data_IF_749170685846
#
_entry.id   IF_749170685846
#
_cell.length_a   1.000
_cell.length_b   1.000
_cell.length_c   1.000
_cell.angle_alpha   90.00
_cell.angle_beta   90.00
_cell.angle_gamma   90.00
#
_symmetry.space_group_name_H-M   'P 1'
#
loop_
_entity.id
_entity.type
_entity.pdbx_description
1 polymer ?
#
# COMPACT_ATOMS: atom_id res chain seq x y z
N UNK A 1 -19.00 -49.78 -59.41
CA UNK A 1 -18.75 -50.31 -58.59
C UNK A 1 -17.17 -49.77 -57.82
N UNK A 2 -16.72 -49.65 -57.02
CA UNK A 2 -15.54 -49.36 -56.61
C UNK A 2 -14.29 -48.58 -57.45
N UNK A 3 -13.64 -47.72 -57.00
CA UNK A 3 -13.01 -47.23 -55.74
C UNK A 3 -11.43 -47.04 -55.86
N UNK A 4 -11.26 -45.51 -55.46
CA UNK A 4 -10.06 -45.54 -54.71
C UNK A 4 -9.03 -45.22 -55.25
N UNK A 5 -8.35 -43.83 -55.17
CA UNK A 5 -7.00 -43.98 -54.48
C UNK A 5 -6.08 -42.26 -54.90
N UNK A 6 -5.59 -41.58 -53.52
CA UNK A 6 -4.87 -40.63 -54.25
C UNK A 6 -5.16 -39.15 -54.38
N UNK A 7 -5.02 -38.36 -53.46
CA UNK A 7 -3.54 -38.42 -52.50
C UNK A 7 -3.88 -36.65 -52.51
N UNK A 8 -3.31 -36.01 -51.45
CA UNK A 8 -2.72 -34.72 -51.34
C UNK A 8 -3.02 -33.95 -50.62
N UNK A 9 -2.30 -34.12 -49.15
CA UNK A 9 -2.78 -33.44 -47.76
C UNK A 9 -2.49 -31.53 -47.81
N UNK A 10 -3.99 -30.82 -47.99
CA UNK A 10 -3.44 -28.86 -48.01
C UNK A 10 -3.91 -29.16 -46.38
N UNK A 11 -2.66 -28.68 -45.06
CA UNK A 11 -3.22 -28.70 -44.55
C UNK A 11 -4.08 -27.29 -43.85
N UNK A 12 -5.16 -27.94 -43.20
CA UNK A 12 -5.98 -26.70 -42.70
C UNK A 12 -5.15 -25.19 -41.89
N UNK A 13 -6.24 -24.38 -42.18
CA UNK A 13 -5.53 -23.25 -41.23
C UNK A 13 -6.64 -23.14 -40.75
N UNK A 14 -6.45 -23.04 -39.52
CA UNK A 14 -7.30 -22.91 -38.51
C UNK A 14 -8.07 -21.34 -37.73
N UNK A 15 -9.45 -21.64 -37.57
CA UNK A 15 -9.90 -19.90 -37.51
C UNK A 15 -9.45 -18.99 -36.45
N UNK A 16 -10.06 -17.87 -36.69
CA UNK A 16 -9.52 -17.02 -35.50
C UNK A 16 -10.67 -17.01 -34.25
N UNK A 17 -9.77 -16.52 -33.36
CA UNK A 17 -10.32 -17.10 -32.12
C UNK A 17 -10.18 -15.24 -31.22
N UNK A 18 -11.25 -14.57 -31.72
CA UNK A 18 -11.25 -13.04 -30.69
C UNK A 18 -11.59 -13.17 -29.27
N UNK A 19 -10.67 -13.60 -28.03
CA UNK A 19 -11.51 -13.53 -27.18
C UNK A 19 -11.01 -12.49 -26.16
N UNK A 20 -12.14 -11.56 -26.28
CA UNK A 20 -12.70 -10.08 -24.96
C UNK A 20 -12.36 -10.00 -24.01
N UNK A 21 -11.75 -8.98 -24.23
CA UNK A 21 -11.35 -7.62 -23.33
C UNK A 21 -11.96 -7.93 -21.84
N UNK A 22 -11.22 -8.58 -20.44
CA UNK A 22 -11.98 -8.52 -19.34
C UNK A 22 -11.19 -7.58 -18.83
N UNK A 23 -13.57 -6.61 -18.66
CA UNK A 23 -13.22 -5.60 -17.71
C UNK A 23 -13.30 -5.77 -16.34
N UNK A 24 -12.22 -4.86 -15.73
CA UNK A 24 -13.19 -4.19 -14.66
C UNK A 24 -13.06 -5.41 -13.54
N UNK A 25 -12.48 -5.37 -12.52
CA UNK A 25 -12.32 -5.63 -11.27
C UNK A 25 -11.98 -4.23 -10.52
N UNK A 26 -12.75 -3.61 -10.52
CA UNK A 26 -13.32 -2.50 -9.51
C UNK A 26 -13.44 -3.30 -7.98
N UNK A 27 -12.11 -3.56 -7.69
CA UNK A 27 -12.08 -3.64 -6.13
C UNK A 27 -12.73 -2.74 -5.42
N UNK A 28 -13.83 -3.20 -5.11
CA UNK A 28 -14.33 -2.17 -3.65
C UNK A 28 -13.53 -2.14 -2.55
N UNK A 29 -13.53 -0.59 -2.55
CA UNK A 29 -12.77 -0.62 -1.27
C UNK A 29 -13.12 -1.53 0.22
N UNK A 30 -12.38 -2.41 0.27
CA UNK A 30 -12.06 -2.76 1.90
C UNK A 30 -12.44 -1.13 2.59
N UNK A 31 -13.86 -1.59 3.30
CA UNK A 31 -14.63 -0.61 4.94
C UNK A 31 -15.39 0.11 3.85
N UNK A 32 -15.85 0.55 2.75
CA UNK A 32 -16.78 1.80 1.79
C UNK A 32 -15.72 3.01 1.96
N UNK A 33 -14.58 3.17 2.40
CA UNK A 33 -13.57 4.37 2.16
C UNK A 33 -13.38 4.60 0.83
N UNK A 34 -13.84 5.93 0.78
CA UNK A 34 -13.32 6.75 -0.45
C UNK A 34 -12.12 6.93 -0.99
N UNK A 35 -10.69 6.76 -1.52
CA UNK A 35 -10.08 7.23 -1.52
C UNK A 35 -10.23 8.72 -2.22
N UNK A 36 -9.88 9.97 -1.55
CA UNK A 36 -9.88 10.95 -1.69
C UNK A 36 -8.25 11.67 -2.04
N UNK A 37 -8.57 12.20 -3.23
CA UNK A 37 -7.39 13.41 -3.45
C UNK A 37 -7.95 14.89 -2.97
N UNK A 38 -6.85 14.96 -2.21
CA UNK A 38 -7.04 16.97 -1.98
C UNK A 38 -6.42 17.61 -3.67
N UNK A 39 -7.30 19.22 -3.28
CA UNK A 39 -6.87 19.53 -4.55
C UNK A 39 -5.54 19.93 -4.76
N UNK A 40 -4.29 19.65 -4.05
CA UNK A 40 -3.17 19.64 -4.56
C UNK A 40 -2.63 18.26 -5.37
N UNK A 41 -3.50 17.66 -5.80
CA UNK A 41 -2.99 16.20 -5.99
C UNK A 41 -2.51 14.90 -4.82
N UNK A 42 -3.12 15.27 -3.37
CA UNK A 42 -2.69 14.33 -2.50
C UNK A 42 -3.40 13.04 -2.50
N UNK A 43 -3.00 12.23 -2.72
CA UNK A 43 -3.99 11.15 -2.63
C UNK A 43 -3.62 10.12 -0.88
N UNK A 44 -5.21 10.20 -0.50
CA UNK A 44 -5.30 9.68 1.05
C UNK A 44 -5.67 8.43 0.52
N UNK A 45 -5.69 7.38 1.55
CA UNK A 45 -6.47 6.07 1.58
C UNK A 45 -7.90 6.24 2.19
N UNK A 46 -7.77 7.25 3.26
CA UNK A 46 -8.95 8.01 3.80
C UNK A 46 -9.20 9.20 4.27
N UNK A 47 -10.31 9.79 3.98
CA UNK A 47 -11.36 11.01 4.99
C UNK A 47 -10.18 11.57 5.89
N UNK A 48 -10.21 10.95 6.87
CA UNK A 48 -9.72 10.91 8.16
C UNK A 48 -8.12 11.58 7.84
N UNK A 49 -7.67 10.79 7.46
CA UNK A 49 -5.93 11.39 6.65
C UNK A 49 -6.24 12.29 6.15
N UNK A 50 -7.30 12.74 4.93
CA UNK A 50 -7.16 13.91 4.48
C UNK A 50 -7.25 14.93 5.26
N UNK A 51 -8.09 14.81 6.07
CA UNK A 51 -8.62 15.85 6.70
C UNK A 51 -7.32 16.19 7.92
N UNK A 52 -6.69 15.35 8.35
CA UNK A 52 -5.38 15.53 8.80
C UNK A 52 -4.38 16.10 8.78
N UNK A 53 -4.02 15.81 7.62
CA UNK A 53 -3.21 16.02 6.27
C UNK A 53 -3.52 17.71 6.51
N UNK A 54 -4.88 18.04 6.08
CA UNK A 54 -4.88 19.63 6.01
C UNK A 54 -4.87 20.33 7.35
N UNK A 55 -4.87 19.55 8.55
CA UNK A 55 -4.57 20.44 9.42
C UNK A 55 -3.00 20.43 9.68
N UNK A 56 -2.14 19.47 9.93
CA UNK A 56 -0.48 19.09 9.62
C UNK A 56 -0.02 20.43 8.85
N UNK A 57 -0.40 20.58 7.39
CA UNK A 57 -0.39 21.76 6.39
C UNK A 57 -0.65 22.98 7.18
N UNK A 58 -1.51 23.27 7.78
CA UNK A 58 -1.99 24.87 8.69
C UNK A 58 -0.76 24.73 9.27
N UNK A 59 -0.49 23.67 10.85
CA UNK A 59 0.51 23.51 11.46
C UNK A 59 1.58 23.95 10.67
N UNK A 60 2.32 23.46 9.83
CA UNK A 60 3.29 23.81 9.14
C UNK A 60 3.58 24.93 8.88
N UNK A 61 2.31 26.03 8.10
CA UNK A 61 2.42 27.12 7.74
C UNK A 61 2.36 27.96 9.00
N UNK A 62 2.07 27.63 9.78
CA UNK A 62 2.55 28.52 11.09
C UNK A 62 3.37 28.72 11.75
N UNK A 63 4.31 27.79 10.99
CA UNK A 63 5.55 27.91 11.85
C UNK A 63 5.90 26.42 13.10
N UNK A 64 4.29 25.87 13.14
CA UNK A 64 4.59 24.73 14.55
C UNK A 64 5.08 23.72 14.52
N UNK A 65 5.26 23.32 13.20
CA UNK A 65 5.69 21.66 12.94
C UNK A 65 6.61 22.32 11.67
N UNK A 66 7.99 21.53 11.43
CA UNK A 66 8.40 21.65 9.94
C UNK A 66 9.06 19.90 9.69
N UNK A 67 9.66 20.27 8.43
CA UNK A 67 9.89 18.75 8.05
C UNK A 67 8.85 17.80 7.67
N UNK A 68 7.35 18.04 7.61
CA UNK A 68 6.32 17.59 7.36
C UNK A 68 6.51 16.36 6.22
N UNK A 69 6.69 14.96 6.20
CA UNK A 69 6.95 13.66 5.40
C UNK A 69 5.32 13.06 5.54
N UNK A 70 5.35 12.17 4.62
CA UNK A 70 4.00 11.06 4.55
C UNK A 70 4.70 10.01 4.08
N UNK A 71 4.16 8.91 4.35
CA UNK A 71 4.67 7.25 4.06
C UNK A 71 5.85 7.39 4.29
N UNK A 72 6.27 7.33 5.39
CA UNK A 72 7.94 7.26 6.00
C UNK A 72 7.68 5.39 5.93
N UNK A 73 8.81 4.93 5.54
CA UNK A 73 8.79 3.50 5.85
C UNK A 73 10.18 3.27 7.06
N UNK A 74 9.69 2.41 8.02
CA UNK A 74 10.90 2.53 9.10
C UNK A 74 10.27 0.90 8.85
N UNK A 75 12.46 0.51 8.66
CA UNK A 75 12.24 -1.48 8.65
C UNK A 75 12.45 -2.13 10.34
N UNK A 76 11.77 -2.66 10.39
CA UNK A 76 11.78 -3.31 11.90
C UNK A 76 12.47 -4.85 11.70
N UNK A 77 12.30 -5.19 10.92
CA UNK A 77 13.05 -6.68 10.75
C UNK A 77 13.72 -6.83 9.65
N UNK A 78 14.98 -7.31 9.67
CA UNK A 78 15.75 -7.76 7.98
C UNK A 78 14.94 -8.39 7.14
N UNK A 79 15.09 -8.83 6.14
CA UNK A 79 14.46 -9.93 5.52
C UNK A 79 15.07 -10.99 5.83
N UNK A 80 14.81 -12.32 5.96
CA UNK A 80 15.25 -13.42 5.90
C UNK A 80 14.98 -14.65 5.22
N UNK A 81 16.16 -15.35 5.13
CA UNK A 81 15.68 -16.84 4.43
C UNK A 81 15.47 -17.51 5.58
N UNK A 82 14.28 -18.62 5.25
CA UNK A 82 14.10 -19.85 6.23
C UNK A 82 14.93 -21.18 5.10
N UNK A 83 15.30 -22.28 6.07
CA UNK A 83 15.90 -23.28 5.57
C UNK A 83 14.54 -24.43 4.70
N UNK A 84 13.90 -23.77 4.78
CA UNK A 84 12.17 -24.60 4.53
C UNK A 84 12.02 -23.68 3.44
N UNK A 85 12.31 -22.54 2.77
CA UNK A 85 11.74 -21.60 1.95
C UNK A 85 12.40 -21.27 0.65
N UNK A 86 11.75 -21.60 -0.40
CA UNK A 86 12.53 -21.11 -1.66
C UNK A 86 13.31 -19.99 -1.93
N UNK A 87 12.06 -18.72 -1.51
CA UNK A 87 12.32 -17.38 -1.45
C UNK A 87 12.65 -16.66 -0.24
N UNK A 88 13.51 -15.93 -0.20
CA UNK A 88 13.88 -14.63 0.70
C UNK A 88 12.54 -14.18 1.38
N UNK A 89 11.98 -14.40 2.33
CA UNK A 89 11.19 -13.45 2.84
C UNK A 89 11.47 -11.69 3.43
N UNK A 90 10.76 -10.97 2.93
CA UNK A 90 11.12 -9.37 2.67
C UNK A 90 10.66 -9.34 4.46
N UNK A 91 11.95 -7.62 4.84
CA UNK A 91 11.81 -7.11 5.46
C UNK A 91 10.80 -6.58 5.90
N UNK A 92 10.11 -7.20 7.42
CA UNK A 92 9.40 -5.95 8.03
C UNK A 92 9.03 -4.68 8.70
N UNK A 93 8.27 -3.74 7.43
CA UNK A 93 8.62 -2.63 7.59
C UNK A 93 7.29 -1.63 8.25
N UNK A 94 7.48 -0.76 9.14
CA UNK A 94 6.70 0.06 9.79
C UNK A 94 6.12 0.97 8.52
N UNK A 95 5.01 1.49 7.89
CA UNK A 95 5.07 2.69 7.50
C UNK A 95 4.30 3.57 8.01
N UNK A 96 4.42 4.90 8.41
CA UNK A 96 4.28 6.04 9.46
C UNK A 96 3.00 6.72 8.03
N UNK A 97 2.00 7.20 8.54
CA UNK A 97 1.19 7.82 7.46
C UNK A 97 2.01 9.43 7.51
N UNK A 98 2.38 10.06 8.20
CA UNK A 98 2.89 11.29 9.15
C UNK A 98 4.33 11.47 9.69
N UNK A 99 4.92 12.22 9.44
CA UNK A 99 6.33 11.96 10.43
C UNK A 99 6.75 13.53 10.02
N UNK A 100 7.09 14.47 11.31
CA UNK A 100 7.27 15.89 11.06
C UNK A 100 8.12 16.04 12.67
N UNK A 101 8.73 17.58 12.44
CA UNK A 101 9.38 17.48 13.94
C UNK A 101 8.26 18.45 14.56
N UNK A 102 8.20 18.51 15.42
CA UNK A 102 7.39 19.51 16.01
C UNK A 102 8.72 19.65 17.55
N UNK A 103 8.36 21.19 17.44
CA UNK A 103 9.21 21.87 18.64
C UNK A 103 10.71 21.11 18.68
N UNK A 104 11.60 20.93 17.61
CA UNK A 104 12.88 20.19 17.58
C UNK A 104 12.95 18.21 17.80
N UNK A 105 11.70 18.14 18.10
CA UNK A 105 11.60 16.43 18.39
C UNK A 105 10.61 16.20 17.03
N UNK A 106 11.24 14.33 16.50
CA UNK A 106 10.44 14.19 15.72
C UNK A 106 9.31 13.26 16.24
N UNK A 107 7.92 13.19 15.54
CA UNK A 107 7.06 13.13 15.81
C UNK A 107 6.03 12.21 14.73
N UNK A 108 5.94 10.35 14.63
CA UNK A 108 5.49 9.88 14.18
C UNK A 108 4.41 9.92 14.18
N UNK A 109 3.10 9.92 13.45
CA UNK A 109 1.76 9.98 13.72
C UNK A 109 0.94 8.97 12.50
N UNK A 110 -0.18 8.22 12.79
CA UNK A 110 -0.32 7.71 12.43
C UNK A 110 -2.08 7.75 12.48
N UNK A 111 -2.86 8.02 11.58
CA UNK A 111 -4.35 8.21 11.62
C UNK A 111 -5.18 6.76 11.53
N UNK A 112 -5.58 6.42 12.68
CA UNK A 112 -6.58 4.82 12.84
C UNK A 112 -8.08 5.14 13.43
N UNK A 113 -8.98 4.76 12.70
CA UNK A 113 -10.15 4.62 13.06
C UNK A 113 -10.42 2.84 13.74
N UNK A 114 -9.64 2.14 13.33
CA UNK A 114 -9.77 0.32 13.88
C UNK A 114 -8.64 0.04 14.32
N UNK A 115 -8.03 -0.10 15.33
CA UNK A 115 -6.61 -0.34 15.49
C UNK A 115 -6.20 -1.85 14.97
N UNK A 116 -6.11 -2.65 14.41
CA UNK A 116 -5.85 -4.11 13.36
C UNK A 116 -4.56 -4.61 15.02
N UNK A 117 -4.42 -6.24 15.12
CA UNK A 117 -3.57 -6.34 15.31
C UNK A 117 -2.46 -6.54 15.09
N UNK A 118 -2.10 -6.48 13.58
CA UNK A 118 -0.70 -6.20 12.73
C UNK A 118 -0.51 -4.57 13.34
N UNK A 119 -1.56 -3.63 13.42
CA UNK A 119 -0.82 -2.76 13.48
C UNK A 119 -0.35 -2.37 15.02
N UNK A 120 -1.39 -2.84 16.04
CA UNK A 120 -0.51 -3.24 17.54
C UNK A 120 0.74 -3.80 17.54
N UNK A 121 0.90 -4.92 16.82
CA UNK A 121 2.20 -5.41 16.96
C UNK A 121 3.33 -4.68 16.29
N UNK A 122 3.01 -4.08 15.13
CA UNK A 122 4.07 -3.59 14.61
C UNK A 122 4.60 -1.80 14.81
N UNK A 123 3.62 -1.34 16.12
CA UNK A 123 3.70 -0.12 16.79
C UNK A 123 4.26 -0.69 18.13
N UNK A 124 4.37 -1.55 18.57
CA UNK A 124 5.10 -2.34 20.03
C UNK A 124 6.64 -2.90 19.33
N UNK A 125 6.84 -3.04 17.99
CA UNK A 125 7.93 -3.48 17.32
C UNK A 125 8.63 -2.22 17.19
N UNK A 126 8.18 -0.78 16.59
CA UNK A 126 8.83 0.30 16.30
C UNK A 126 9.60 1.13 17.99
N UNK A 127 8.95 0.75 19.12
CA UNK A 127 8.92 0.92 20.17
C UNK A 127 10.39 0.40 20.85
N UNK A 128 9.97 -0.91 20.36
CA UNK A 128 11.03 -2.02 21.23
C UNK A 128 12.24 -1.85 20.42
N UNK A 129 12.28 -2.08 19.24
CA UNK A 129 13.39 -1.99 18.90
C UNK A 129 13.94 -0.91 18.19
N UNK A 130 13.27 0.53 18.04
CA UNK A 130 13.99 1.54 17.53
C UNK A 130 13.75 2.04 18.57
N UNK A 131 13.26 2.30 19.81
CA UNK A 131 12.95 3.31 20.83
C UNK A 131 12.12 4.47 19.98
N UNK A 132 11.25 4.20 18.98
CA UNK A 132 10.47 5.49 18.49
C UNK A 132 9.19 5.11 18.56
N UNK A 133 8.39 6.02 19.24
CA UNK A 133 6.66 6.22 19.22
C UNK A 133 5.90 6.78 18.24
N UNK A 134 4.71 5.86 18.05
CA UNK A 134 3.58 6.17 17.39
C UNK A 134 2.24 7.03 18.16
N UNK A 135 2.58 7.87 17.77
CA UNK A 135 0.91 8.96 18.20
C UNK A 135 -0.22 8.38 17.51
N UNK A 136 -1.06 8.26 17.85
CA UNK A 136 -2.32 7.60 17.13
C UNK A 136 -3.63 8.91 17.33
N UNK A 137 -4.08 9.12 16.09
CA UNK A 137 -4.94 10.04 15.97
C UNK A 137 -5.96 9.70 15.13
N UNK A 138 -7.16 9.75 15.63
CA UNK A 138 -8.87 9.06 15.50
C UNK A 138 -9.77 9.87 14.87
#
# INVERSE_FOLDING_TARGET
MAGNAGGGASRAQAPGVQATAKRSGAGGAKYGNKKTVTPDGVKFDSRAEARRWGHLCMQLRAGEISELRRQVAYELVPAVKYSDASRVKPAIRYVADFVYLEKGVEVIEDVKGVLTTEFKLKRHLMKALLGLEVRLVK
#
